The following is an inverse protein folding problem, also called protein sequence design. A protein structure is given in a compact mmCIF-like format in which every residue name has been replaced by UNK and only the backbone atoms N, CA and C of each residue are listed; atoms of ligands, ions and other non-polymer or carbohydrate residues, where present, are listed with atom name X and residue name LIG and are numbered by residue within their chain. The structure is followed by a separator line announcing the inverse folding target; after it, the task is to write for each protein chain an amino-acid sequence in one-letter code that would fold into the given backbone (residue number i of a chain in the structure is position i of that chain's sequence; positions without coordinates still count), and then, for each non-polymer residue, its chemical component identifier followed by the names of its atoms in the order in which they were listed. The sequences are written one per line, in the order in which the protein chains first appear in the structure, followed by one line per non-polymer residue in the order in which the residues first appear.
data_IF_075045503362
#
_entry.id   IF_075045503362
#
_cell.length_a   1.000
_cell.length_b   1.000
_cell.length_c   1.000
_cell.angle_alpha   90.00
_cell.angle_beta   90.00
_cell.angle_gamma   90.00
#
_symmetry.space_group_name_H-M   'P 1'
#
loop_
_entity.id
_entity.type
_entity.pdbx_description
1 polymer ?
#
# COMPACT_ATOMS: atom_id res chain seq x y z
N UNK A 1 14.52 6.13 -5.50
CA UNK A 1 13.25 6.79 -5.59
C UNK A 1 12.39 7.33 -6.57
N UNK A 2 12.55 7.85 -7.63
CA UNK A 2 12.01 7.38 -8.91
C UNK A 2 11.00 6.05 -8.85
N UNK A 3 10.05 5.50 -9.10
CA UNK A 3 9.23 4.56 -9.40
C UNK A 3 9.36 4.35 -10.62
N UNK A 4 8.70 2.81 -10.96
CA UNK A 4 8.63 2.05 -12.03
C UNK A 4 7.90 3.09 -13.39
N UNK A 5 6.64 4.21 -12.50
CA UNK A 5 6.29 5.06 -13.36
C UNK A 5 7.23 6.37 -13.64
N UNK A 6 7.61 6.68 -14.91
CA UNK A 6 8.71 7.37 -15.29
C UNK A 6 7.97 8.97 -14.72
N UNK A 7 8.85 9.54 -13.71
CA UNK A 7 8.57 11.22 -13.72
C UNK A 7 7.41 11.28 -12.11
N UNK A 8 7.44 10.02 -11.40
CA UNK A 8 6.89 9.78 -10.46
C UNK A 8 8.00 9.20 -8.98
N UNK A 9 7.90 9.90 -7.87
CA UNK A 9 8.58 9.93 -7.10
C UNK A 9 8.10 9.35 -5.70
N UNK A 10 8.94 7.76 -5.02
CA UNK A 10 8.29 7.89 -3.77
C UNK A 10 9.07 8.00 -2.62
N UNK A 11 8.74 8.33 -1.57
CA UNK A 11 9.60 8.47 -0.40
C UNK A 11 8.87 8.42 1.14
N UNK A 12 9.54 7.84 1.98
CA UNK A 12 8.99 7.79 3.21
C UNK A 12 8.14 6.36 3.37
N UNK A 13 7.25 6.24 4.17
CA UNK A 13 6.64 4.58 4.49
C UNK A 13 5.32 4.34 3.29
N UNK A 14 5.38 5.30 2.70
CA UNK A 14 4.71 4.77 0.96
C UNK A 14 5.93 4.19 0.13
N UNK A 15 6.85 4.29 0.53
CA UNK A 15 7.89 3.87 -0.16
C UNK A 15 8.71 2.32 0.29
N UNK A 16 7.97 2.37 1.14
CA UNK A 16 8.28 1.09 2.46
C UNK A 16 8.41 2.07 3.52
N UNK A 17 8.13 1.30 4.75
CA UNK A 17 7.66 1.65 6.20
C UNK A 17 9.45 1.92 6.41
N UNK A 18 9.75 2.95 6.76
CA UNK A 18 11.17 3.60 6.69
C UNK A 18 10.94 4.08 8.56
N UNK A 19 10.21 4.96 8.79
CA UNK A 19 10.20 5.55 9.64
C UNK A 19 10.42 7.42 9.92
N UNK A 20 10.74 7.56 10.56
CA UNK A 20 10.37 9.96 10.07
C UNK A 20 11.79 9.96 9.89
N UNK A 21 12.67 8.99 10.63
CA UNK A 21 14.25 9.71 9.94
C UNK A 21 14.51 9.22 8.78
N UNK A 22 14.37 7.83 8.11
CA UNK A 22 13.85 7.67 6.92
C UNK A 22 13.37 8.46 5.68
N UNK A 23 12.22 8.92 6.40
CA UNK A 23 11.26 9.04 5.19
C UNK A 23 11.91 10.47 4.98
N UNK A 24 12.06 11.60 5.81
CA UNK A 24 13.04 12.79 5.69
C UNK A 24 13.93 12.80 4.86
N UNK A 25 14.91 11.90 4.67
CA UNK A 25 16.48 11.33 4.24
C UNK A 25 15.78 11.08 2.61
N UNK A 26 14.92 10.15 2.73
CA UNK A 26 14.18 9.77 1.27
C UNK A 26 13.59 11.08 0.61
N UNK A 27 12.88 11.51 1.65
CA UNK A 27 12.05 12.86 1.18
C UNK A 27 13.51 13.80 0.25
N UNK A 28 14.27 14.31 1.03
CA UNK A 28 15.60 14.81 0.58
C UNK A 28 15.75 13.97 -1.00
N UNK A 29 16.32 13.05 -0.95
CA UNK A 29 16.78 12.35 -2.09
C UNK A 29 15.66 12.31 -3.33
N UNK A 30 14.44 12.13 -2.86
CA UNK A 30 13.60 12.00 -4.48
C UNK A 30 13.61 13.30 -4.36
N UNK A 31 13.37 14.95 -3.51
CA UNK A 31 13.01 15.87 -3.96
C UNK A 31 14.19 16.46 -4.91
N UNK A 32 15.31 15.90 -4.68
CA UNK A 32 16.86 16.29 -5.79
C UNK A 32 16.44 16.27 -6.87
N UNK A 33 15.70 14.24 -7.00
CA UNK A 33 15.88 13.74 -8.29
C UNK A 33 14.80 14.16 -9.13
N UNK A 34 13.44 15.16 -8.30
CA UNK A 34 13.09 15.01 -9.01
C UNK A 34 13.19 16.98 -9.28
N UNK A 35 13.64 17.82 -8.80
CA UNK A 35 14.19 18.82 -9.49
C UNK A 35 15.43 19.25 -10.35
N UNK A 36 16.48 17.68 -10.31
CA UNK A 36 17.09 17.37 -11.49
C UNK A 36 16.33 17.47 -12.94
N UNK A 37 15.27 16.74 -12.75
CA UNK A 37 14.39 16.09 -14.10
C UNK A 37 13.47 16.81 -14.53
N UNK A 38 13.38 17.80 -13.58
CA UNK A 38 13.00 19.39 -13.91
C UNK A 38 13.57 20.29 -14.75
N UNK A 39 14.95 20.15 -14.59
CA UNK A 39 16.11 21.00 -15.34
C UNK A 39 16.43 21.89 -14.21
N UNK A 40 15.48 22.01 -12.78
CA UNK A 40 15.83 23.29 -11.72
C UNK A 40 17.57 22.91 -11.22
N UNK A 41 18.42 22.13 -11.55
CA UNK A 41 19.14 21.23 -10.66
C UNK A 41 20.50 20.66 -11.77
N UNK A 42 21.39 20.89 -11.76
CA UNK A 42 22.55 19.68 -12.55
C UNK A 42 22.55 18.74 -12.13
N UNK A 43 23.02 17.49 -12.80
CA UNK A 43 23.01 15.99 -12.21
C UNK A 43 24.25 15.96 -11.25
N UNK A 44 25.23 17.04 -11.78
CA UNK A 44 26.57 17.00 -11.15
C UNK A 44 26.11 17.49 -9.48
N UNK A 45 25.42 19.33 -9.10
CA UNK A 45 24.94 19.50 -7.84
C UNK A 45 24.20 18.81 -6.87
N UNK A 46 22.64 17.68 -8.01
CA UNK A 46 22.10 16.58 -7.26
C UNK A 46 23.03 15.30 -6.45
N UNK A 47 23.95 15.43 -7.18
CA UNK A 47 24.89 14.06 -6.41
C UNK A 47 25.27 14.51 -5.41
N UNK A 48 26.37 15.73 -5.80
CA UNK A 48 27.14 16.36 -4.56
C UNK A 48 25.85 16.69 -2.83
N UNK A 49 24.26 16.82 -3.52
CA UNK A 49 23.67 17.27 -2.20
C UNK A 49 23.14 15.86 -1.78
N UNK A 50 23.02 14.96 -2.44
CA UNK A 50 22.32 13.66 -1.88
C UNK A 50 23.24 12.58 -1.39
N UNK A 51 24.52 12.98 -1.79
CA UNK A 51 25.71 12.18 -1.19
C UNK A 51 25.44 11.93 0.45
N UNK A 52 25.52 13.17 1.03
CA UNK A 52 25.36 12.78 3.05
C UNK A 52 23.80 12.25 3.29
N UNK A 53 22.86 12.35 2.21
CA UNK A 53 21.60 11.71 2.71
C UNK A 53 21.57 10.40 2.51
N UNK A 54 22.28 9.66 1.29
CA UNK A 54 22.48 8.20 1.07
C UNK A 54 23.11 7.82 1.94
N UNK A 55 24.68 8.57 2.73
CA UNK A 55 25.13 7.81 3.54
C UNK A 55 24.57 7.39 4.72
N UNK A 56 24.14 8.29 5.04
CA UNK A 56 23.07 8.59 6.32
C UNK A 56 21.66 7.48 6.19
N UNK A 57 21.01 7.29 5.32
CA UNK A 57 20.08 6.52 4.97
C UNK A 57 20.76 4.95 5.07
N UNK A 58 21.78 4.88 4.44
CA UNK A 58 22.55 3.20 4.51
C UNK A 58 23.01 2.51 5.89
N UNK A 59 23.28 3.77 6.77
CA UNK A 59 22.98 3.63 7.93
C UNK A 59 21.78 3.37 9.21
N UNK A 60 21.11 3.35 8.64
CA UNK A 60 19.73 3.27 9.23
C UNK A 60 18.51 2.59 8.93
N UNK A 61 18.73 2.09 7.57
CA UNK A 61 18.02 1.13 6.96
C UNK A 61 18.52 -0.60 7.79
N UNK A 62 19.84 -0.57 7.90
CA UNK A 62 20.16 -2.03 8.88
C UNK A 62 19.81 -2.08 10.09
N UNK A 63 19.39 -1.32 10.61
CA UNK A 63 18.87 -1.64 12.20
C UNK A 63 17.37 -1.75 12.20
N UNK A 64 16.64 -1.29 10.95
CA UNK A 64 15.44 -1.34 10.55
C UNK A 64 14.88 -2.93 9.83
N UNK A 65 15.81 -3.43 9.16
CA UNK A 65 15.13 -5.13 8.67
C UNK A 65 15.17 -5.78 10.22
N UNK A 66 15.80 -5.51 11.48
CA UNK A 66 15.43 -6.13 12.71
C UNK A 66 14.51 -6.08 12.59
N UNK A 67 13.75 -4.60 13.28
CA UNK A 67 12.90 -4.15 13.92
C UNK A 67 11.47 -4.44 12.99
N UNK A 68 11.85 -4.81 11.70
CA UNK A 68 10.51 -5.05 10.69
C UNK A 68 10.50 -6.55 11.51
N UNK A 69 11.39 -7.55 11.31
CA UNK A 69 11.23 -9.03 11.76
C UNK A 69 10.32 -9.38 13.07
N UNK A 70 10.93 -7.73 14.24
CA UNK A 70 10.29 -8.00 15.36
C UNK A 70 8.68 -7.92 15.67
N UNK A 71 8.35 -6.82 14.41
CA UNK A 71 7.08 -6.25 14.46
C UNK A 71 5.85 -7.26 13.46
N UNK A 72 6.86 -8.12 12.68
CA UNK A 72 5.93 -9.08 11.97
C UNK A 72 5.08 -9.63 12.21
N UNK A 73 3.64 -9.70 11.67
CA UNK A 73 2.60 -10.89 11.65
C UNK A 73 3.15 -11.85 12.23
N UNK A 74 3.34 -12.38 13.45
CA UNK A 74 3.17 -13.83 14.20
C UNK A 74 2.53 -14.60 12.98
N UNK A 75 3.06 -16.39 12.94
CA UNK A 75 1.94 -17.19 12.24
C UNK A 75 1.05 -17.68 13.45
N UNK A 76 -0.19 -18.02 13.48
CA UNK A 76 -1.05 -18.13 14.22
C UNK A 76 -2.26 -17.10 14.31
N UNK A 77 -1.84 -16.17 13.98
CA UNK A 77 -2.74 -14.96 14.27
C UNK A 77 -3.93 -15.57 13.48
N UNK A 78 -4.02 -16.63 12.18
CA UNK A 78 -5.22 -16.20 11.86
C UNK A 78 -6.31 -17.05 12.29
N UNK A 79 -5.47 -18.04 13.17
CA UNK A 79 -6.29 -19.04 14.30
C UNK A 79 -6.99 -18.58 15.45
N UNK A 80 -6.80 -17.14 15.91
CA UNK A 80 -7.70 -16.36 16.73
C UNK A 80 -8.75 -15.65 16.22
N UNK A 81 -9.04 -16.29 14.64
CA UNK A 81 -9.84 -15.56 14.26
C UNK A 81 -11.40 -16.66 14.15
N UNK A 82 -12.37 -15.51 15.13
CA UNK A 82 -13.30 -16.59 15.20
C UNK A 82 -14.93 -16.14 14.08
N UNK A 83 -15.50 -16.88 13.77
CA UNK A 83 -16.69 -16.79 12.47
C UNK A 83 -17.48 -15.09 12.57
N UNK A 84 -17.61 -14.79 13.93
CA UNK A 84 -18.15 -13.14 14.38
C UNK A 84 -17.24 -12.20 14.35
N UNK A 85 -15.86 -12.28 13.77
CA UNK A 85 -15.07 -11.69 13.63
C UNK A 85 -15.21 -10.59 12.50
N UNK A 86 -15.55 -9.18 12.73
CA UNK A 86 -15.60 -8.76 11.53
C UNK A 86 -13.77 -8.21 10.61
N UNK A 87 -14.03 -8.83 9.44
CA UNK A 87 -13.33 -8.52 8.73
C UNK A 87 -13.38 -7.30 7.48
N UNK A 88 -13.67 -6.66 7.17
CA UNK A 88 -14.12 -5.54 6.53
C UNK A 88 -15.09 -4.48 7.42
N UNK A 89 -14.61 -4.01 8.18
CA UNK A 89 -15.51 -2.88 9.67
C UNK A 89 -16.77 -1.69 8.56
N UNK A 90 -16.04 -1.42 6.85
CA UNK A 90 -16.94 -0.46 6.31
C UNK A 90 -18.62 -1.23 6.12
N UNK A 91 -18.29 -2.86 5.58
CA UNK A 91 -19.49 -3.23 4.77
C UNK A 91 -20.40 -4.10 6.24
N UNK A 92 -19.28 -4.61 7.40
CA UNK A 92 -19.73 -5.22 8.09
C UNK A 92 -19.22 -6.79 8.02
N UNK A 93 -18.55 -7.27 6.66
CA UNK A 93 -18.18 -8.27 6.67
C UNK A 93 -17.67 -9.03 8.08
N UNK A 94 -18.21 -10.41 8.03
CA UNK A 94 -17.62 -11.67 9.12
C UNK A 94 -16.66 -12.06 8.05
N UNK A 95 -15.82 -12.69 9.23
CA UNK A 95 -15.43 -14.28 9.23
C UNK A 95 -16.14 -15.10 8.41
N UNK A 96 -17.16 -15.60 8.87
CA UNK A 96 -18.03 -16.51 8.90
C UNK A 96 -18.51 -16.18 7.12
N UNK A 97 -18.80 -15.14 6.82
CA UNK A 97 -19.09 -14.44 5.24
C UNK A 97 -17.76 -14.77 4.05
N UNK A 98 -16.50 -14.47 4.88
CA UNK A 98 -15.50 -14.78 4.03
C UNK A 98 -15.42 -16.28 3.91
N UNK A 99 -15.11 -17.39 4.74
CA UNK A 99 -15.26 -18.66 4.86
C UNK A 99 -16.22 -19.08 3.92
N UNK A 100 -17.53 -18.50 4.17
CA UNK A 100 -18.39 -19.14 3.22
C UNK A 100 -18.51 -18.91 1.81
N UNK A 101 -17.61 -17.92 1.54
CA UNK A 101 -17.32 -17.55 0.13
C UNK A 101 -16.22 -17.80 -0.27
N UNK A 102 -15.17 -18.36 0.47
CA UNK A 102 -14.22 -19.52 -0.16
C UNK A 102 -14.57 -20.98 -0.39
N UNK A 103 -15.46 -20.92 0.61
CA UNK A 103 -16.24 -22.59 0.19
C UNK A 103 -16.73 -22.40 -1.06
N UNK A 104 -17.54 -21.62 -1.30
CA UNK A 104 -18.12 -21.35 -2.88
C UNK A 104 -16.95 -21.00 -3.91
N UNK A 105 -15.33 -21.09 -4.23
CA UNK A 105 -14.99 -21.61 -4.54
C UNK A 105 -14.47 -19.85 -4.83
N UNK A 106 -14.30 -18.70 -4.04
CA UNK A 106 -13.96 -17.43 -4.45
C UNK A 106 -11.93 -17.95 -4.02
N UNK A 107 -11.70 -17.09 -5.09
CA UNK A 107 -9.84 -17.45 -4.78
C UNK A 107 -8.88 -16.00 -5.07
N UNK A 108 -9.76 -15.28 -5.24
CA UNK A 108 -9.19 -13.58 -5.53
C UNK A 108 -9.93 -12.43 -4.86
N UNK A 109 -8.68 -11.69 -4.39
CA UNK A 109 -9.71 -10.43 -3.96
C UNK A 109 -11.12 -10.07 -4.91
N UNK A 110 -10.78 -9.54 -5.89
CA UNK A 110 -11.70 -9.43 -6.69
C UNK A 110 -13.15 -9.92 -6.49
N UNK A 111 -13.11 -11.07 -6.96
CA UNK A 111 -14.10 -12.35 -6.53
C UNK A 111 -14.36 -12.02 -4.84
N UNK A 112 -14.16 -12.33 -4.42
CA UNK A 112 -14.08 -11.57 -2.73
C UNK A 112 -14.87 -10.31 -2.43
N UNK A 113 -14.43 -9.39 -3.09
CA UNK A 113 -15.25 -7.90 -3.41
C UNK A 113 -16.67 -8.06 -4.18
N UNK A 114 -16.45 -9.11 -5.27
CA UNK A 114 -17.94 -8.64 -5.74
C UNK A 114 -19.04 -9.66 -5.12
N UNK A 115 -18.39 -11.09 -4.48
CA UNK A 115 -19.53 -11.53 -3.39
C UNK A 115 -19.62 -11.45 -1.95
N UNK A 116 -18.65 -9.94 -1.29
CA UNK A 116 -19.45 -10.32 0.16
C UNK A 116 -19.31 -8.62 0.33
N UNK A 117 -19.41 -7.62 -0.79
CA UNK A 117 -18.85 -6.45 -0.67
C UNK A 117 -17.67 -5.86 -0.04
N UNK A 118 -16.73 -6.87 0.33
CA UNK A 118 -15.50 -6.10 1.32
C UNK A 118 -14.58 -6.12 0.25
N UNK A 119 -14.33 -4.07 0.39
CA UNK A 119 -13.52 -3.44 0.29
C UNK A 119 -13.85 -2.32 -1.20
N UNK A 120 -15.72 -2.76 -0.67
CA UNK A 120 -16.51 -1.78 -1.48
C UNK A 120 -16.55 -0.69 -0.69
N UNK A 121 -16.66 -0.28 0.58
CA UNK A 121 -16.78 0.63 1.79
C UNK A 121 -15.94 2.05 1.47
N UNK A 122 -16.03 2.84 2.55
CA UNK A 122 -15.48 4.20 2.33
C UNK A 122 -13.81 4.06 2.27
N UNK A 123 -13.39 2.76 3.37
CA UNK A 123 -12.06 2.77 2.98
C UNK A 123 -11.51 1.99 1.47
N UNK A 124 -12.04 1.93 0.54
CA UNK A 124 -11.51 1.19 -0.91
C UNK A 124 -10.59 0.11 -0.09
N UNK A 125 -11.25 -1.05 0.43
CA UNK A 125 -10.39 -2.33 0.92
C UNK A 125 -8.45 -1.45 1.59
N UNK A 126 -8.49 -0.66 1.74
CA UNK A 126 -7.17 -0.34 2.47
C UNK A 126 -7.25 -0.60 3.88
N UNK A 127 -8.12 -1.05 4.19
CA UNK A 127 -8.22 -1.84 6.19
C UNK A 127 -8.18 -3.38 5.79
N UNK A 128 -9.27 -3.76 4.74
CA UNK A 128 -9.27 -5.67 5.00
C UNK A 128 -8.53 -6.50 3.85
N UNK A 129 -8.63 -5.74 2.88
CA UNK A 129 -7.68 -5.85 1.83
C UNK A 129 -6.66 -6.97 2.31
N UNK A 130 -5.34 -6.90 2.72
CA UNK A 130 -4.36 -7.33 3.23
C UNK A 130 -4.61 -8.45 3.87
N UNK A 131 -5.81 -8.48 4.63
CA UNK A 131 -6.36 -9.91 5.82
C UNK A 131 -6.52 -10.61 4.75
N UNK A 132 -7.82 -10.42 4.19
CA UNK A 132 -8.29 -11.29 3.16
C UNK A 132 -7.49 -11.87 2.20
N UNK A 133 -6.71 -11.05 1.77
CA UNK A 133 -5.20 -12.01 0.75
C UNK A 133 -4.46 -12.68 1.66
N UNK A 134 -3.94 -12.59 3.01
CA UNK A 134 -4.01 -13.59 4.17
C UNK A 134 -4.90 -14.96 3.75
N UNK A 135 -5.85 -14.81 4.45
CA UNK A 135 -7.15 -15.74 4.38
C UNK A 135 -7.40 -16.58 2.80
N UNK A 136 -6.99 -15.62 1.84
CA UNK A 136 -7.61 -16.36 0.75
C UNK A 136 -6.18 -17.39 0.37
N UNK A 137 -4.66 -17.06 0.68
CA UNK A 137 -3.30 -17.57 0.34
C UNK A 137 -3.52 -18.79 1.23
N UNK A 138 -4.05 -18.78 2.53
CA UNK A 138 -4.01 -19.76 3.49
C UNK A 138 -4.93 -20.71 2.85
N UNK A 139 -5.98 -20.79 2.73
CA UNK A 139 -7.24 -21.34 2.69
C UNK A 139 -6.70 -22.09 0.92
N UNK A 140 -6.07 -21.89 -0.07
CA UNK A 140 -5.32 -21.80 -0.89
C UNK A 140 -4.21 -22.58 -1.26
N UNK A 141 -3.44 -22.47 0.03
CA UNK A 141 -1.95 -23.47 0.24
C UNK A 141 -1.02 -22.48 -0.44
N UNK A 142 -1.62 -21.32 -1.01
CA UNK A 142 -0.67 -20.47 -1.78
C UNK A 142 0.36 -19.45 -1.56
N UNK A 143 1.89 -18.99 -1.64
CA UNK A 143 1.96 -17.81 -1.22
C UNK A 143 1.42 -16.25 -1.50
N UNK A 144 1.40 -15.45 -0.31
CA UNK A 144 0.66 -14.41 -0.49
C UNK A 144 1.09 -13.58 -1.79
N UNK A 145 2.65 -13.52 -2.12
CA UNK A 145 2.52 -12.91 -3.49
C UNK A 145 2.11 -13.78 -4.83
N UNK A 146 1.37 -14.50 -4.43
CA UNK A 146 0.51 -14.88 -5.75
C UNK A 146 -0.69 -14.47 -5.39
N UNK A 147 -1.58 -13.73 -4.73
CA UNK A 147 -2.52 -12.80 -4.61
C UNK A 147 -2.57 -11.48 -5.33
N UNK A 148 -2.67 -11.43 -6.73
CA UNK A 148 -2.88 -10.31 -7.20
C UNK A 148 -3.09 -8.84 -6.11
N UNK A 149 -2.76 -7.90 -6.31
CA UNK A 149 -3.41 -6.82 -5.42
C UNK A 149 -4.70 -6.54 -6.10
N UNK A 150 -5.93 -5.72 -4.95
CA UNK A 150 -6.74 -5.34 -5.78
C UNK A 150 -6.54 -3.73 -7.07
N UNK A 151 -7.05 -3.50 -7.72
CA UNK A 151 -7.41 -2.92 -9.00
C UNK A 151 -7.69 -1.24 -8.34
N UNK A 152 -6.34 -0.32 -7.95
CA UNK A 152 -6.96 0.94 -7.60
C UNK A 152 -7.77 1.59 -8.87
N UNK A 153 -8.47 2.66 -8.03
CA UNK A 153 -9.52 2.97 -9.26
C UNK A 153 -9.67 4.62 -8.72
N UNK A 154 -9.65 5.30 -9.75
CA UNK A 154 -9.40 7.66 -9.32
C UNK A 154 -11.37 7.12 -8.68
N UNK A 155 -12.05 7.67 -7.95
CA UNK A 155 -10.88 8.85 -6.87
C UNK A 155 -10.23 7.69 -5.86
N UNK A 156 -8.89 8.06 -5.45
CA UNK A 156 -8.04 7.25 -4.29
C UNK A 156 -8.88 7.40 -3.23
N UNK A 157 -9.60 8.56 -2.81
CA UNK A 157 -10.64 8.99 -1.50
C UNK A 157 -11.65 8.73 -2.10
N UNK A 158 -13.07 8.58 -1.50
CA UNK A 158 -14.09 9.94 -1.85
C UNK A 158 -13.91 11.49 -1.71
N UNK A 159 -14.63 11.58 -3.15
CA UNK A 159 -14.74 12.69 -3.25
C UNK A 159 -16.11 13.80 -3.39
N UNK A 160 -16.84 14.54 -2.58
CA UNK A 160 -18.03 15.16 -3.25
C UNK A 160 -18.28 15.71 -4.49
N UNK A 161 -19.53 15.04 -5.08
CA UNK A 161 -19.62 14.95 -6.49
C UNK A 161 -19.52 16.58 -6.55
N UNK A 162 -20.03 17.19 -6.38
CA UNK A 162 -20.16 19.04 -6.44
C UNK A 162 -18.73 19.72 -6.74
N UNK A 163 -17.80 18.43 -6.30
CA UNK A 163 -16.20 18.98 -6.43
C UNK A 163 -15.57 18.94 -7.79
N UNK A 164 -16.20 17.83 -8.63
CA UNK A 164 -15.88 17.54 -9.60
C UNK A 164 -16.57 18.10 -10.79
N UNK A 165 -18.02 18.20 -10.44
CA UNK A 165 -18.54 19.43 -11.54
C UNK A 165 -18.48 20.99 -11.53
N UNK A 166 -17.42 21.09 -10.64
CA UNK A 166 -16.52 22.43 -10.97
C UNK A 166 -14.94 22.59 -11.04
N UNK A 167 -14.81 21.30 -11.39
CA UNK A 167 -13.47 21.01 -11.84
C UNK A 167 -13.42 21.83 -13.58
N UNK A 168 -12.45 22.73 -14.06
CA UNK A 168 -12.85 23.45 -15.21
C UNK A 168 -12.36 22.17 -16.17
N UNK A 169 -12.91 21.83 -17.82
CA UNK A 169 -12.62 20.75 -18.61
C UNK A 169 -11.05 20.92 -18.88
N UNK A 170 -10.93 19.90 -19.13
CA UNK A 170 -9.30 19.34 -19.20
C UNK A 170 -9.39 20.26 -20.74
N UNK A 171 -8.23 20.91 -20.99
CA UNK A 171 -7.94 21.47 -22.31
C UNK A 171 -7.37 20.27 -22.73
N UNK A 172 -7.37 20.11 -23.80
CA UNK A 172 -7.01 18.62 -24.26
C UNK A 172 -5.77 19.16 -25.52
#
# INVERSE_FOLDING_TARGET
METTVPGIFSAGDGAGVGGAAVAVLEGRIAGLAAATRLGALSPGAARSRSRPHRAALARLRKSREVLGRLVAARPGLAELITPDTVICPCEGTTAARVDQALDEGVGDLGQMKRMTRAGMGECQGRMCSPALAHLIAHRRGIPLEAIAPPSIRPPVTPVPIHVLATLPDEQT
#
